data_IF_300983505771
#
_entry.id   IF_300983505771
#
_cell.length_a   1.000
_cell.length_b   1.000
_cell.length_c   1.000
_cell.angle_alpha   90.00
_cell.angle_beta   90.00
_cell.angle_gamma   90.00
#
_symmetry.space_group_name_H-M   'P 1'
#
loop_
_entity.id
_entity.type
_entity.pdbx_description
1 polymer ?
#
# COMPACT_ATOMS: atom_id res chain seq x y z
N UNK A 1 -34.28 -35.86 -16.39
CA UNK A 1 -34.85 -35.41 -14.80
C UNK A 1 -33.97 -34.33 -14.59
N UNK A 2 -35.02 -33.25 -14.99
CA UNK A 2 -34.46 -32.16 -14.76
C UNK A 2 -34.35 -31.40 -13.29
N UNK A 3 -33.31 -31.10 -12.68
CA UNK A 3 -33.25 -30.30 -11.76
C UNK A 3 -32.66 -28.81 -11.96
N UNK A 4 -33.52 -28.12 -12.52
CA UNK A 4 -32.35 -26.68 -11.53
C UNK A 4 -33.00 -26.65 -10.37
N UNK A 5 -31.99 -26.21 -9.43
CA UNK A 5 -31.88 -25.94 -8.38
C UNK A 5 -31.19 -24.06 -8.36
N UNK A 6 -32.12 -23.13 -8.37
CA UNK A 6 -31.88 -22.16 -8.17
C UNK A 6 -31.02 -21.75 -6.82
N UNK A 7 -29.69 -21.33 -6.69
CA UNK A 7 -29.17 -21.04 -5.46
C UNK A 7 -28.84 -19.42 -5.91
N UNK A 8 -29.78 -18.51 -5.72
CA UNK A 8 -30.24 -17.27 -5.96
C UNK A 8 -29.87 -16.71 -4.26
N UNK A 9 -28.72 -15.96 -4.56
CA UNK A 9 -27.75 -14.71 -2.87
C UNK A 9 -27.53 -15.93 -1.75
N UNK A 10 -26.32 -16.46 -1.89
CA UNK A 10 -25.40 -16.21 -1.03
C UNK A 10 -24.64 -15.07 -1.49
N UNK A 11 -25.03 -13.91 -0.99
CA UNK A 11 -23.69 -13.07 -1.18
C UNK A 11 -22.92 -13.32 0.02
N UNK A 12 -21.34 -13.84 -0.08
CA UNK A 12 -21.22 -13.95 1.09
C UNK A 12 -20.35 -12.13 1.46
N UNK A 13 -20.86 -11.75 2.39
CA UNK A 13 -19.85 -11.02 3.46
C UNK A 13 -19.19 -11.47 3.76
N UNK A 14 -18.33 -11.94 3.18
CA UNK A 14 -16.57 -12.36 3.96
C UNK A 14 -16.31 -10.89 4.70
N UNK A 15 -16.51 -11.50 5.68
CA UNK A 15 -16.63 -10.69 7.62
C UNK A 15 -14.83 -11.25 7.50
N UNK A 16 -13.90 -9.84 6.89
CA UNK A 16 -12.54 -10.55 7.33
C UNK A 16 -12.38 -10.29 8.78
N UNK A 17 -12.63 -11.80 9.57
CA UNK A 17 -11.76 -11.54 10.64
C UNK A 17 -10.85 -11.68 10.92
N UNK A 18 -10.64 -10.26 11.74
CA UNK A 18 -8.90 -9.96 11.80
C UNK A 18 -8.29 -11.14 12.96
N UNK A 19 -7.28 -12.08 12.65
CA UNK A 19 -7.04 -12.96 13.04
C UNK A 19 -5.93 -13.00 13.61
N UNK A 20 -5.75 -12.28 14.50
CA UNK A 20 -3.85 -12.05 15.60
C UNK A 20 -3.87 -13.27 15.36
N UNK A 21 -2.36 -13.64 15.21
CA UNK A 21 -1.42 -14.55 15.11
C UNK A 21 -0.44 -14.19 15.89
N UNK A 22 0.15 -14.98 16.66
CA UNK A 22 1.31 -14.35 17.48
C UNK A 22 2.84 -15.30 16.64
N UNK A 23 3.48 -14.23 16.72
CA UNK A 23 4.79 -14.36 15.65
C UNK A 23 5.80 -14.22 16.50
N UNK A 24 6.40 -15.48 16.99
CA UNK A 24 8.03 -15.29 17.55
C UNK A 24 8.81 -15.48 17.20
N UNK A 25 9.90 -14.32 16.82
CA UNK A 25 11.28 -14.45 16.28
C UNK A 25 12.42 -14.17 17.00
N UNK A 26 13.52 -14.62 16.55
CA UNK A 26 14.36 -14.77 17.57
C UNK A 26 15.72 -13.84 16.97
N UNK A 27 16.05 -13.11 17.39
CA UNK A 27 16.31 -11.47 17.57
C UNK A 27 17.56 -11.26 18.54
N UNK A 28 19.00 -10.93 18.51
CA UNK A 28 19.81 -10.27 19.14
C UNK A 28 19.28 -9.30 20.43
N UNK A 29 19.84 -9.74 21.31
CA UNK A 29 19.33 -8.79 22.78
C UNK A 29 19.26 -7.43 22.36
N UNK A 30 20.51 -6.58 21.72
CA UNK A 30 20.88 -5.56 21.41
C UNK A 30 20.02 -4.79 20.66
N UNK A 31 19.21 -5.55 19.91
CA UNK A 31 18.36 -5.04 18.53
C UNK A 31 17.04 -5.12 19.46
N UNK A 32 16.47 -5.79 20.26
CA UNK A 32 15.31 -5.62 21.10
C UNK A 32 15.20 -4.16 21.93
N UNK A 33 16.63 -3.99 22.52
CA UNK A 33 16.86 -3.02 23.30
C UNK A 33 16.68 -1.54 22.43
N UNK A 34 16.86 -1.33 21.74
CA UNK A 34 17.06 -0.45 20.69
C UNK A 34 15.70 0.01 19.81
N UNK A 35 15.05 -1.16 19.64
CA UNK A 35 14.06 -1.21 18.82
C UNK A 35 12.92 -0.97 19.59
N UNK A 36 13.27 -1.23 20.97
CA UNK A 36 11.73 -0.83 22.53
C UNK A 36 11.93 0.60 22.67
N UNK A 37 13.57 1.24 22.34
CA UNK A 37 13.95 2.73 22.72
C UNK A 37 13.44 3.34 21.19
N UNK A 38 13.20 2.97 20.19
CA UNK A 38 12.50 3.58 19.29
C UNK A 38 10.78 3.66 19.11
N UNK A 39 10.56 2.59 18.82
CA UNK A 39 9.01 2.68 19.20
C UNK A 39 8.49 3.18 20.55
N UNK A 40 9.42 3.56 21.50
CA UNK A 40 8.71 4.30 22.86
C UNK A 40 8.92 5.80 22.28
N UNK A 41 9.88 6.15 21.61
CA UNK A 41 10.64 7.18 20.98
C UNK A 41 9.10 7.62 20.35
N UNK A 42 8.83 6.69 19.48
CA UNK A 42 7.65 6.97 18.36
C UNK A 42 6.26 7.11 19.29
N UNK A 43 5.99 6.67 20.02
CA UNK A 43 4.37 6.29 20.65
C UNK A 43 3.84 5.16 20.22
N UNK A 44 4.82 4.12 19.59
CA UNK A 44 3.97 2.94 18.84
C UNK A 44 4.48 1.87 19.70
N UNK A 45 3.64 1.03 19.31
CA UNK A 45 3.99 -0.88 19.67
C UNK A 45 5.32 -1.56 19.14
N UNK A 46 6.33 -2.43 19.32
CA UNK A 46 6.40 -2.73 18.51
C UNK A 46 6.19 -3.96 17.13
N UNK A 47 5.41 -4.62 18.45
CA UNK A 47 4.27 -5.31 16.88
C UNK A 47 3.83 -3.95 16.22
N UNK A 48 3.16 -2.96 16.18
CA UNK A 48 2.40 -2.33 15.12
C UNK A 48 3.35 -2.10 14.05
N UNK A 49 5.15 -1.37 14.73
CA UNK A 49 5.63 -1.26 13.48
C UNK A 49 6.51 -2.74 12.85
N UNK A 50 6.38 -3.79 13.61
CA UNK A 50 7.14 -4.93 12.34
C UNK A 50 5.74 -5.39 11.74
N UNK A 51 4.28 -5.40 12.16
CA UNK A 51 3.51 -5.49 11.04
C UNK A 51 3.25 -4.71 10.10
N UNK A 52 3.82 -3.11 10.14
CA UNK A 52 3.54 -2.49 9.33
C UNK A 52 4.79 -2.76 8.74
N UNK A 53 5.91 -2.58 9.01
CA UNK A 53 6.95 -3.40 7.77
C UNK A 53 6.62 -4.92 7.22
N UNK A 54 6.29 -5.52 7.69
CA UNK A 54 6.08 -6.41 6.82
C UNK A 54 4.88 -6.29 5.91
N UNK A 55 3.82 -5.66 6.06
CA UNK A 55 2.63 -5.60 5.37
C UNK A 55 3.14 -4.17 3.96
N UNK A 56 4.28 -3.79 4.11
CA UNK A 56 4.84 -3.06 3.06
C UNK A 56 5.59 -4.09 2.28
N UNK A 57 6.36 -4.90 2.67
CA UNK A 57 7.30 -5.80 2.27
C UNK A 57 6.38 -6.67 1.28
N UNK A 58 5.26 -7.27 2.07
CA UNK A 58 4.34 -7.79 1.21
C UNK A 58 3.29 -6.90 -0.09
N UNK A 59 3.26 -5.98 0.26
CA UNK A 59 1.95 -5.19 -0.48
C UNK A 59 2.72 -4.91 -1.90
N UNK A 60 4.04 -5.37 -1.86
CA UNK A 60 4.50 -5.18 -3.72
C UNK A 60 4.16 -6.06 -4.06
N UNK A 61 4.22 -7.23 -3.69
CA UNK A 61 3.83 -8.65 -4.17
C UNK A 61 2.39 -8.48 -4.73
N UNK A 62 0.98 -7.87 -4.07
CA UNK A 62 0.10 -7.28 -4.45
C UNK A 62 0.00 -6.21 -5.52
N UNK A 63 1.12 -5.83 -6.10
CA UNK A 63 1.07 -5.13 -7.14
C UNK A 63 0.07 -5.30 -8.30
N UNK A 64 0.22 -6.74 -8.90
CA UNK A 64 -0.63 -6.92 -10.09
C UNK A 64 -2.24 -6.78 -9.73
N UNK A 65 -2.91 -6.44 -8.36
CA UNK A 65 -3.78 -5.65 -8.70
C UNK A 65 -3.95 -4.26 -8.72
N UNK A 66 -3.79 -3.72 -9.33
CA UNK A 66 -3.84 -2.27 -9.69
C UNK A 66 -4.60 -1.68 -8.84
N UNK A 67 -4.93 -1.38 -7.78
CA UNK A 67 -5.14 -0.26 -7.21
C UNK A 67 -6.31 0.41 -7.95
N UNK A 68 -7.67 1.06 -8.19
CA UNK A 68 -8.05 1.83 -8.68
C UNK A 68 -7.74 3.01 -8.64
N UNK A 69 -7.56 3.52 -9.41
CA UNK A 69 -7.34 5.34 -9.16
C UNK A 69 -8.35 5.95 -8.41
N UNK A 70 -8.05 6.94 -7.39
CA UNK A 70 -9.04 7.81 -6.68
C UNK A 70 -10.13 8.49 -8.14
N UNK A 71 -11.05 8.97 -7.98
CA UNK A 71 -12.12 8.65 -9.07
C UNK A 71 -11.38 10.70 -9.52
N UNK A 72 -10.90 11.10 -8.56
CA UNK A 72 -10.42 12.40 -8.91
C UNK A 72 -9.31 12.14 -10.00
N UNK A 73 -8.31 11.21 -9.48
CA UNK A 73 -7.18 11.05 -10.31
C UNK A 73 -7.20 10.52 -11.32
N UNK A 74 -8.49 9.36 -11.52
CA UNK A 74 -8.72 9.18 -12.70
C UNK A 74 -9.31 10.26 -13.33
N UNK A 75 -10.13 10.86 -13.48
CA UNK A 75 -10.44 12.44 -14.02
C UNK A 75 -9.39 13.20 -14.62
N UNK A 76 -8.14 13.25 -13.63
CA UNK A 76 -7.23 14.03 -14.19
C UNK A 76 -6.44 12.75 -15.13
N UNK A 77 -5.66 11.74 -14.91
CA UNK A 77 -5.15 10.93 -15.68
C UNK A 77 -5.91 11.53 -17.22
N UNK A 78 -5.09 12.09 -18.05
CA UNK A 78 -5.47 11.80 -19.50
C UNK A 78 -5.93 13.16 -19.87
N UNK A 79 -6.27 14.20 -18.62
CA UNK A 79 -6.20 15.85 -18.94
C UNK A 79 -4.85 16.66 -19.77
N UNK A 80 -4.06 15.95 -19.62
CA UNK A 80 -2.91 16.12 -20.11
C UNK A 80 -2.27 15.64 -21.36
N UNK A 81 -2.28 15.82 -22.17
CA UNK A 81 -1.87 15.63 -23.67
C UNK A 81 -0.32 15.70 -23.43
N UNK A 82 0.58 14.33 -22.79
CA UNK A 82 1.55 14.18 -22.95
C UNK A 82 2.26 13.72 -24.29
N UNK A 83 3.15 14.68 -24.86
CA UNK A 83 3.70 13.66 -25.79
C UNK A 83 4.17 12.74 -25.66
N UNK A 84 4.63 11.76 -26.80
CA UNK A 84 5.60 10.17 -25.99
C UNK A 84 7.14 10.79 -25.56
N UNK A 85 7.48 11.66 -26.40
CA UNK A 85 8.61 12.11 -26.38
C UNK A 85 9.33 13.24 -25.81
N UNK A 86 8.90 13.93 -24.33
CA UNK A 86 8.97 14.81 -23.80
C UNK A 86 10.02 13.95 -22.77
N UNK A 87 10.81 14.48 -22.77
CA UNK A 87 12.19 14.20 -21.66
C UNK A 87 11.27 15.18 -20.29
N UNK A 88 10.35 14.25 -19.54
CA UNK A 88 10.11 14.46 -18.59
C UNK A 88 11.38 15.35 -17.64
N UNK A 89 13.01 15.24 -17.03
CA UNK A 89 13.88 15.70 -16.56
C UNK A 89 14.41 16.93 -16.72
N UNK A 90 14.29 17.40 -18.11
CA UNK A 90 14.50 18.46 -19.08
C UNK A 90 13.05 19.06 -18.95
N UNK A 91 11.95 18.85 -19.14
CA UNK A 91 10.73 20.06 -18.92
C UNK A 91 10.34 20.06 -17.43
N UNK A 92 10.90 19.45 -16.39
CA UNK A 92 10.83 19.84 -15.09
C UNK A 92 11.74 20.77 -14.35
N UNK A 93 13.26 20.39 -15.20
CA UNK A 93 14.12 21.25 -15.12
C UNK A 93 13.99 22.99 -15.24
N UNK A 94 13.32 22.84 -16.34
CA UNK A 94 13.02 24.42 -17.24
C UNK A 94 12.05 25.23 -16.27
N UNK A 95 11.18 24.04 -15.78
CA UNK A 95 9.62 24.59 -15.13
C UNK A 95 10.06 25.13 -13.64
N UNK A 96 10.91 25.06 -13.38
CA UNK A 96 11.74 25.22 -11.83
C UNK A 96 12.53 26.26 -11.96
N UNK A 97 13.46 26.29 -12.98
CA UNK A 97 13.90 27.77 -13.39
C UNK A 97 13.17 28.89 -13.53
N UNK A 98 12.00 28.67 -14.25
CA UNK A 98 11.13 29.51 -14.53
C UNK A 98 10.35 29.87 -13.46
N UNK A 99 10.35 29.53 -12.29
CA UNK A 99 9.83 29.35 -10.86
C UNK A 99 10.43 30.06 -10.49
N UNK A 100 11.57 30.16 -10.28
CA UNK A 100 12.73 30.34 -8.81
C UNK A 100 14.00 31.42 -9.38
N UNK A 101 13.81 31.73 -10.59
CA UNK A 101 14.72 32.60 -11.32
C UNK A 101 13.49 33.75 -12.36
#
# INVERSE_FOLDING_TARGET
>A
MHYKIAIFGLREKSRFKVMNTKLTLTIEKEIIEKAKAYAKEKNRSLSDIIENYLKTLTAKEDKTRSKPLSPIVKSLKGSFKTNKTMDYKKELRNRLEEKYL
#
